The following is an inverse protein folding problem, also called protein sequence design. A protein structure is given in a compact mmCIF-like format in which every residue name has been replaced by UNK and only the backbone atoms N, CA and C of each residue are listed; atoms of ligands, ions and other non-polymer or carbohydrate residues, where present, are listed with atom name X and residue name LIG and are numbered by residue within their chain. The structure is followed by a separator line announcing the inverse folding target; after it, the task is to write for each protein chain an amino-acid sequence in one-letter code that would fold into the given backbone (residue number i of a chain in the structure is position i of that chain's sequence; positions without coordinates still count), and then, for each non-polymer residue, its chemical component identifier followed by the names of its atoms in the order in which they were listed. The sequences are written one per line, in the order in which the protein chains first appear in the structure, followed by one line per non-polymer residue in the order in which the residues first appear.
data_IF_186461939788
#
_entry.id   IF_186461939788
#
_cell.length_a   1.000
_cell.length_b   1.000
_cell.length_c   1.000
_cell.angle_alpha   90.00
_cell.angle_beta   90.00
_cell.angle_gamma   90.00
#
_symmetry.space_group_name_H-M   'P 1'
#
loop_
_entity.id
_entity.type
_entity.pdbx_description
1 polymer ?
#
# COMPACT_ATOMS: atom_id res chain seq x y z
N UNK A 1 -5.56 2.85 -24.69
CA UNK A 1 -7.02 2.95 -24.66
C UNK A 1 -7.37 4.39 -24.14
N UNK A 2 -8.57 4.85 -24.59
CA UNK A 2 -9.00 6.16 -24.52
C UNK A 2 -9.96 6.79 -24.08
N UNK A 3 -9.76 6.71 -22.53
CA UNK A 3 -10.62 7.57 -21.87
C UNK A 3 -10.02 8.60 -21.07
N UNK A 4 -8.81 9.01 -21.10
CA UNK A 4 -8.64 10.16 -20.66
C UNK A 4 -7.39 11.10 -21.69
N UNK A 5 -7.76 10.91 -22.81
CA UNK A 5 -6.91 11.35 -24.01
C UNK A 5 -5.12 10.77 -24.13
N UNK A 6 -4.72 9.74 -22.90
CA UNK A 6 -3.80 9.43 -22.81
C UNK A 6 -3.38 8.32 -23.91
N UNK A 7 -2.44 8.57 -24.62
CA UNK A 7 -1.88 7.38 -25.89
C UNK A 7 -1.08 6.39 -25.11
N UNK A 8 -1.54 5.26 -24.03
CA UNK A 8 -1.07 4.35 -23.63
C UNK A 8 -0.60 3.30 -24.57
N UNK A 9 0.59 2.76 -25.16
CA UNK A 9 1.11 1.34 -26.04
C UNK A 9 0.75 0.27 -25.28
N UNK A 10 -0.01 -0.66 -26.11
CA UNK A 10 -0.74 -1.59 -25.39
C UNK A 10 0.37 -2.23 -24.78
N UNK A 11 1.00 -2.54 -25.08
CA UNK A 11 2.75 -3.24 -24.45
C UNK A 11 2.53 -2.92 -23.21
N UNK A 12 2.39 -1.90 -22.53
CA UNK A 12 2.63 -1.65 -21.07
C UNK A 12 1.30 -1.43 -20.46
N UNK A 13 0.42 -1.70 -20.79
CA UNK A 13 -1.31 -1.78 -20.27
C UNK A 13 -1.23 -3.47 -19.51
N UNK A 14 -0.42 -4.68 -19.21
CA UNK A 14 -0.48 -5.24 -18.62
C UNK A 14 0.36 -4.91 -17.40
N UNK A 15 1.85 -4.17 -17.41
CA UNK A 15 2.52 -4.01 -16.72
C UNK A 15 1.94 -2.75 -15.40
N UNK A 16 1.10 -1.90 -16.26
CA UNK A 16 0.31 -0.72 -15.56
C UNK A 16 -0.62 -1.49 -14.87
N UNK A 17 -1.49 -2.77 -14.99
CA UNK A 17 -2.23 -3.48 -14.56
C UNK A 17 -1.55 -3.97 -13.06
N UNK A 18 -0.49 -4.64 -13.40
CA UNK A 18 -0.15 -5.48 -12.10
C UNK A 18 0.63 -4.68 -11.15
N UNK A 19 1.12 -3.10 -11.83
CA UNK A 19 1.25 -2.25 -10.56
C UNK A 19 0.04 -2.12 -9.70
N UNK A 20 -1.16 -1.69 -10.52
CA UNK A 20 -2.26 -1.51 -9.74
C UNK A 20 -2.83 -1.97 -9.06
N UNK A 21 -2.59 -3.50 -9.38
CA UNK A 21 -3.33 -4.63 -8.60
C UNK A 21 -2.16 -4.75 -7.45
N UNK A 22 -1.11 -4.56 -7.75
CA UNK A 22 0.20 -4.82 -6.51
C UNK A 22 0.12 -3.49 -5.55
N UNK A 23 -0.40 -2.22 -5.94
CA UNK A 23 -0.36 -0.73 -5.21
C UNK A 23 -2.24 -1.30 -4.27
N UNK A 24 -3.17 -1.46 -5.00
CA UNK A 24 -3.89 -2.17 -4.64
C UNK A 24 -4.54 -2.66 -3.38
N UNK A 25 -3.59 -3.80 -3.87
CA UNK A 25 -3.40 -5.00 -2.54
C UNK A 25 -2.75 -4.87 -1.40
N UNK A 26 -1.94 -3.48 -1.61
CA UNK A 26 -1.26 -2.79 -0.48
C UNK A 26 -1.97 -2.12 -0.06
N UNK A 27 -2.42 -1.25 -0.21
CA UNK A 27 -3.52 -0.47 0.52
C UNK A 27 -4.78 -0.86 0.89
N UNK A 28 -5.22 -2.35 0.80
CA UNK A 28 -6.35 -3.09 1.39
C UNK A 28 -5.45 -3.67 2.92
N UNK A 29 -4.42 -4.24 3.09
CA UNK A 29 -3.46 -4.63 3.53
C UNK A 29 -3.23 -3.84 4.83
N UNK A 30 -3.16 -2.46 4.27
CA UNK A 30 -3.13 -0.89 5.13
C UNK A 30 -3.99 -1.06 5.95
N UNK A 31 -5.20 -0.40 5.27
CA UNK A 31 -6.82 -0.85 5.51
C UNK A 31 -7.11 -1.44 6.49
N UNK A 32 -6.70 -2.98 6.62
CA UNK A 32 -6.78 -4.07 7.72
C UNK A 32 -6.01 -3.59 8.84
N UNK A 33 -5.05 -3.50 8.67
CA UNK A 33 -4.38 -3.03 9.87
C UNK A 33 -5.14 -1.69 10.48
N UNK A 34 -5.18 -0.69 10.05
CA UNK A 34 -5.80 0.24 10.79
C UNK A 34 -7.09 -0.02 11.40
N UNK A 35 -8.08 -1.20 10.63
CA UNK A 35 -9.18 -1.75 11.39
C UNK A 35 -9.02 -2.19 12.33
N UNK A 36 -7.75 -3.36 12.20
CA UNK A 36 -7.39 -4.06 14.01
C UNK A 36 -7.07 -2.65 14.75
N UNK A 37 -6.44 -1.75 14.41
CA UNK A 37 -6.67 -0.59 15.06
C UNK A 37 -7.78 0.35 15.56
N UNK A 38 -8.52 -0.16 15.08
CA UNK A 38 -9.74 0.80 14.88
C UNK A 38 -10.23 0.09 16.01
N UNK A 39 -10.09 -1.21 16.50
CA UNK A 39 -11.06 -1.92 17.57
C UNK A 39 -10.22 -1.60 19.10
N UNK A 40 -9.10 -1.15 19.07
CA UNK A 40 -8.03 -0.35 20.11
C UNK A 40 -8.08 1.01 20.62
N UNK A 41 -8.28 1.74 19.73
CA UNK A 41 -7.84 3.15 19.82
C UNK A 41 -9.66 4.01 19.92
N UNK A 42 -9.85 4.79 20.67
CA UNK A 42 -10.76 5.46 21.00
C UNK A 42 -11.10 6.40 20.02
N UNK A 43 -10.36 7.04 19.66
CA UNK A 43 -10.49 7.74 18.51
C UNK A 43 -9.60 7.71 17.06
N UNK A 44 -10.75 6.57 16.08
CA UNK A 44 -10.20 5.71 14.84
C UNK A 44 -10.33 6.78 13.77
N UNK A 45 -11.43 7.65 13.95
CA UNK A 45 -11.04 8.98 13.05
C UNK A 45 -9.66 9.49 12.62
N UNK A 46 -9.50 10.31 13.90
CA UNK A 46 -7.92 11.22 13.58
C UNK A 46 -6.72 9.78 13.18
N UNK A 47 -6.93 8.96 13.44
CA UNK A 47 -5.82 7.59 13.31
C UNK A 47 -6.17 7.44 11.91
N UNK A 48 -7.44 7.70 10.95
CA UNK A 48 -7.60 7.30 9.46
C UNK A 48 -7.15 8.21 8.89
N UNK A 49 -7.58 9.54 9.24
CA UNK A 49 -7.25 10.89 8.29
C UNK A 49 -5.52 11.38 8.77
N UNK A 50 -5.11 11.02 9.99
CA UNK A 50 -3.49 10.97 9.73
C UNK A 50 -2.97 9.64 8.54
N UNK A 51 -3.67 8.72 8.67
CA UNK A 51 -2.85 7.89 7.72
C UNK A 51 -3.39 8.42 6.46
N UNK A 52 -4.25 8.66 6.02
CA UNK A 52 -4.25 9.37 4.48
C UNK A 52 -3.70 10.31 4.07
N UNK A 53 -3.30 11.58 5.08
CA UNK A 53 -2.77 12.62 4.70
C UNK A 53 -0.74 11.98 4.44
N UNK A 54 -0.41 11.33 5.45
CA UNK A 54 0.60 10.82 5.32
C UNK A 54 0.92 10.25 4.01
N UNK A 55 -0.14 9.13 3.43
CA UNK A 55 -0.33 8.24 2.09
C UNK A 55 -0.10 9.14 1.08
N UNK A 56 -0.99 10.43 1.45
CA UNK A 56 -1.02 11.44 0.08
C UNK A 56 0.36 12.12 0.06
N UNK A 57 1.07 12.51 1.07
CA UNK A 57 2.13 13.13 1.05
C UNK A 57 3.14 12.25 0.62
N UNK A 58 3.47 10.81 1.28
CA UNK A 58 4.19 9.94 0.58
C UNK A 58 4.15 9.86 -1.10
N UNK A 59 2.69 9.28 -1.18
CA UNK A 59 2.41 8.89 -2.51
C UNK A 59 2.79 10.20 -3.88
N UNK A 60 3.11 11.64 -3.07
CA UNK A 60 3.28 12.60 -4.25
C UNK A 60 2.08 13.07 -4.72
N UNK A 61 1.32 13.14 -3.98
CA UNK A 61 -0.18 13.45 -4.74
C UNK A 61 -0.12 15.08 -4.45
N UNK A 62 0.39 15.70 -3.64
CA UNK A 62 0.55 17.51 -3.72
C UNK A 62 2.13 17.84 -3.87
N UNK A 63 2.88 16.92 -3.87
CA UNK A 63 4.74 17.27 -3.99
C UNK A 63 5.27 16.35 -4.74
N UNK A 64 6.26 16.62 -5.81
CA UNK A 64 6.65 15.63 -6.34
C UNK A 64 7.92 15.35 -5.44
N UNK A 65 8.44 13.80 -5.59
CA UNK A 65 9.22 12.78 -4.58
C UNK A 65 10.29 13.34 -4.61
N UNK A 66 10.77 14.11 -5.99
CA UNK A 66 11.99 14.99 -6.24
C UNK A 66 12.45 15.80 -5.33
N UNK A 67 11.31 16.69 -4.83
CA UNK A 67 11.36 17.65 -3.99
C UNK A 67 11.25 17.42 -2.60
N UNK A 68 11.60 15.90 -2.20
CA UNK A 68 11.34 15.58 -0.44
C UNK A 68 12.64 15.50 -0.19
N UNK A 69 12.20 16.12 1.65
CA UNK A 69 13.58 16.02 2.13
C UNK A 69 14.05 14.32 2.46
N UNK A 70 15.58 14.21 2.95
CA UNK A 70 15.79 13.17 2.80
C UNK A 70 15.12 12.07 3.95
N UNK A 71 14.80 12.71 4.92
CA UNK A 71 13.93 11.75 6.01
C UNK A 71 12.20 11.43 5.28
N UNK A 72 11.97 12.16 4.64
CA UNK A 72 10.78 11.73 3.91
C UNK A 72 11.07 10.80 3.03
N UNK A 73 11.91 11.34 2.31
CA UNK A 73 12.15 9.86 1.12
C UNK A 73 12.30 8.57 2.04
N UNK A 74 12.98 8.17 2.98
CA UNK A 74 13.30 7.37 3.56
C UNK A 74 12.13 6.71 4.23
N UNK A 75 11.05 7.63 4.60
CA UNK A 75 9.59 7.19 5.26
C UNK A 75 9.01 6.75 4.32
N UNK A 76 8.97 7.12 3.35
CA UNK A 76 7.64 7.32 1.95
C UNK A 76 8.34 5.87 1.17
N UNK A 77 9.24 5.41 1.47
CA UNK A 77 9.68 3.77 0.80
C UNK A 77 9.03 2.57 1.68
N UNK A 78 8.62 3.00 2.76
CA UNK A 78 7.87 2.30 3.73
C UNK A 78 6.56 1.94 3.48
N UNK A 79 6.17 2.85 2.61
CA UNK A 79 4.71 3.36 2.70
C UNK A 79 3.97 2.38 1.48
N UNK A 80 2.78 1.43 1.91
CA UNK A 80 2.25 0.54 1.15
C UNK A 80 1.93 1.34 -0.61
N UNK A 81 2.21 0.98 -1.61
CA UNK A 81 2.03 0.87 -2.84
C UNK A 81 2.77 2.09 -3.46
N UNK A 82 4.10 2.68 -2.88
CA UNK A 82 4.87 3.90 -3.14
C UNK A 82 5.74 3.64 -4.16
N UNK A 83 6.12 2.19 -4.12
CA UNK A 83 7.36 1.70 -4.62
C UNK A 83 6.50 1.41 -6.37
N UNK A 84 5.16 0.69 -6.18
CA UNK A 84 4.36 0.14 -7.24
C UNK A 84 3.78 1.62 -8.22
N UNK A 85 3.38 2.95 -7.70
CA UNK A 85 3.44 3.89 -8.28
C UNK A 85 4.96 4.45 -8.86
N UNK A 86 5.91 4.44 -8.20
CA UNK A 86 6.72 4.70 -8.88
C UNK A 86 7.19 3.97 -10.06
N UNK A 87 6.82 2.77 -9.91
CA UNK A 87 6.88 1.98 -11.11
C UNK A 87 6.40 2.04 -12.17
N UNK A 88 5.32 2.52 -12.22
CA UNK A 88 3.96 3.05 -13.23
C UNK A 88 4.63 4.35 -13.51
N UNK A 89 4.54 5.55 -12.83
CA UNK A 89 5.51 6.31 -13.15
C UNK A 89 6.55 6.33 -14.37
N UNK A 90 7.57 5.21 -13.88
CA UNK A 90 8.85 4.66 -14.57
C UNK A 90 8.37 4.39 -16.02
N UNK A 91 7.29 2.95 -16.13
CA UNK A 91 6.51 2.69 -17.53
C UNK A 91 6.22 3.81 -18.37
N UNK A 92 5.18 4.59 -17.60
CA UNK A 92 4.62 5.58 -19.00
C UNK A 92 5.87 6.47 -18.89
N UNK A 93 6.60 6.92 -18.51
CA UNK A 93 7.66 7.72 -18.54
C UNK A 93 8.91 7.79 -20.08
N UNK A 94 9.05 5.97 -19.60
CA UNK A 94 10.10 5.80 -20.30
C UNK A 94 9.80 4.52 -21.37
N UNK A 95 8.73 3.78 -20.97
CA UNK A 95 8.46 2.46 -21.79
C UNK A 95 9.62 1.42 -21.46
N UNK A 96 10.60 1.57 -20.71
CA UNK A 96 11.73 1.01 -20.37
C UNK A 96 10.59 -0.50 -19.64
N UNK A 97 11.43 -1.87 -19.73
CA UNK A 97 11.10 -3.35 -19.16
C UNK A 97 11.29 -3.19 -17.99
N UNK A 98 10.41 -3.18 -17.10
CA UNK A 98 10.30 -2.83 -15.48
C UNK A 98 10.26 -4.19 -14.63
N UNK A 99 10.48 -5.66 -15.34
CA UNK A 99 10.11 -6.46 -15.04
C UNK A 99 10.69 -7.52 -13.61
N UNK A 100 11.62 -6.52 -13.28
CA UNK A 100 12.95 -6.75 -12.12
C UNK A 100 12.23 -6.34 -10.89
N UNK A 101 12.24 -4.48 -11.14
CA UNK A 101 11.57 -3.68 -9.92
C UNK A 101 10.04 -4.15 -9.92
N UNK A 102 9.43 -4.78 -10.67
CA UNK A 102 7.81 -5.26 -10.22
C UNK A 102 7.66 -6.40 -9.67
N UNK A 103 8.93 -7.08 -9.75
CA UNK A 103 9.16 -8.95 -9.12
C UNK A 103 9.31 -8.31 -7.76
N UNK A 104 10.51 -7.49 -7.23
CA UNK A 104 10.48 -6.77 -5.95
C UNK A 104 9.20 -6.20 -5.00
N UNK A 105 8.65 -5.21 -6.04
CA UNK A 105 7.47 -4.73 -5.28
C UNK A 105 6.31 -5.80 -4.92
N UNK A 106 5.78 -6.58 -5.98
CA UNK A 106 5.19 -7.84 -5.94
C UNK A 106 5.88 -8.95 -4.35
N UNK A 107 6.90 -9.06 -3.98
CA UNK A 107 7.19 -9.91 -3.08
C UNK A 107 7.23 -9.02 -1.73
N UNK A 108 7.40 -7.87 -1.89
CA UNK A 108 7.33 -7.09 -0.82
C UNK A 108 5.60 -6.44 -0.54
N UNK A 109 5.09 -6.42 -1.40
CA UNK A 109 3.71 -6.37 -1.37
C UNK A 109 2.83 -7.33 -0.83
N UNK A 110 3.27 -8.50 -1.32
CA UNK A 110 2.82 -10.12 -0.33
C UNK A 110 3.62 -10.41 0.64
N UNK A 111 4.88 -9.71 1.05
CA UNK A 111 4.76 -9.66 2.71
C UNK A 111 4.21 -8.69 3.79
N UNK A 112 3.91 -7.66 3.07
CA UNK A 112 2.80 -6.83 3.55
C UNK A 112 1.59 -7.57 4.49
N UNK A 113 1.01 -8.51 3.40
CA UNK A 113 -0.48 -9.39 3.15
C UNK A 113 -0.19 -10.33 4.16
N UNK A 114 0.74 -11.26 3.93
CA UNK A 114 1.05 -12.46 4.99
C UNK A 114 0.87 -11.51 6.53
N UNK A 115 2.46 -10.08 6.61
CA UNK A 115 1.96 -9.76 7.66
C UNK A 115 0.27 -9.18 8.46
N UNK A 116 -0.20 -8.67 7.62
CA UNK A 116 -1.33 -8.16 8.03
C UNK A 116 -2.56 -9.76 8.33
N UNK A 117 -2.66 -11.00 7.58
CA UNK A 117 -3.10 -11.62 7.29
C UNK A 117 -3.06 -12.63 9.01
N UNK A 118 -1.43 -12.49 9.28
CA UNK A 118 -1.07 -13.18 10.72
C UNK A 118 -1.62 -12.10 11.78
N UNK A 119 -1.69 -10.89 11.39
CA UNK A 119 -2.11 -9.75 12.76
C UNK A 119 -3.28 -10.37 12.90
N UNK A 120 -4.63 -10.15 11.58
CA UNK A 120 -5.74 -10.47 11.77
C UNK A 120 -5.97 -11.89 12.51
N UNK A 121 -5.66 -13.13 12.21
CA UNK A 121 -5.62 -14.41 13.11
C UNK A 121 -5.16 -14.36 14.37
N UNK A 122 -4.10 -13.87 14.40
CA UNK A 122 -3.84 -13.53 16.01
C UNK A 122 -4.54 -12.96 16.85
N UNK A 123 -5.48 -12.18 15.81
CA UNK A 123 -6.28 -11.20 16.77
C UNK A 123 -7.59 -11.97 17.02
N UNK A 124 -8.06 -12.78 15.99
CA UNK A 124 -8.78 -13.81 16.30
C UNK A 124 -8.99 -14.63 16.63
N UNK A 125 -7.38 -15.04 17.31
CA UNK A 125 -7.18 -16.38 18.39
C UNK A 125 -6.93 -15.65 19.34
N UNK A 126 -6.55 -14.73 20.14
CA UNK A 126 -6.69 -13.57 21.42
C UNK A 126 -8.55 -13.05 21.66
N UNK A 127 -9.09 -13.39 20.66
CA UNK A 127 -10.43 -13.07 21.37
C UNK A 127 -10.97 -14.53 21.37
N UNK A 128 -11.03 -15.17 20.53
CA UNK A 128 -11.35 -16.78 21.31
C UNK A 128 -10.63 -17.31 22.45
N UNK A 129 -9.21 -17.17 22.63
CA UNK A 129 -9.31 -17.76 23.58
C UNK A 129 -9.88 -16.59 24.92
N UNK A 130 -10.01 -15.33 24.73
CA UNK A 130 -10.76 -14.61 26.21
C UNK A 130 -12.17 -15.04 26.19
N UNK A 131 -13.11 -15.58 25.34
CA UNK A 131 -14.26 -16.39 25.39
C UNK A 131 -13.60 -17.47 26.32
N UNK A 132 -13.09 -18.12 26.57
CA UNK A 132 -12.88 -19.46 27.41
C UNK A 132 -12.65 -19.31 28.60
N UNK A 133 -11.88 -17.72 29.07
CA UNK A 133 -11.59 -17.72 30.37
C UNK A 133 -12.20 -16.69 31.69
N UNK A 134 -13.71 -16.54 30.85
CA UNK A 134 -14.66 -15.84 31.15
C UNK A 134 -16.05 -16.83 31.40
N UNK A 135 -16.04 -18.59 31.81
CA UNK A 135 -16.54 -19.26 32.09
C UNK A 135 -16.77 -20.23 33.28
N UNK A 136 -15.79 -19.86 34.15
CA UNK A 136 -15.17 -20.48 35.47
C UNK A 136 -15.76 -18.97 36.86
#
# INVERSE_FOLDING_TARGET
MLLLDVRLPDDVLPVLLGCLLCGALSSAALGMLLGVFALCVRDIFTVINLAMWFLSLALGLFVPPSAYPTWLTVAAHWVPGYHALSAARKVVESGAPVGSDLAIEAARAAGLIVVGMCAITYYRWQVRRGRTSGLD
#
